data_IF_639207605174
#
_entry.id   IF_639207605174
#
_cell.length_a   1.000
_cell.length_b   1.000
_cell.length_c   1.000
_cell.angle_alpha   90.00
_cell.angle_beta   90.00
_cell.angle_gamma   90.00
#
_symmetry.space_group_name_H-M   'P 1'
#
loop_
_entity.id
_entity.type
_entity.pdbx_description
1 polymer ?
#
# COMPACT_ATOMS: atom_id res chain seq x y z
N UNK A 1 -25.62 1.45 3.01
CA UNK A 1 -25.40 1.80 1.85
C UNK A 1 -23.95 1.24 1.91
N UNK A 2 -23.07 0.62 2.40
CA UNK A 2 -21.38 0.86 2.96
C UNK A 2 -20.83 0.96 1.23
N UNK A 3 -20.76 2.22 1.01
CA UNK A 3 -19.59 2.43 -0.62
C UNK A 3 -18.23 1.95 -0.23
N UNK A 4 -17.86 0.93 -0.77
CA UNK A 4 -16.33 0.28 -0.95
C UNK A 4 -15.97 1.76 -1.73
N UNK A 5 -14.75 2.13 -0.79
CA UNK A 5 -13.93 3.78 -1.44
C UNK A 5 -12.85 2.16 -2.29
N UNK A 6 -13.04 2.55 -3.78
CA UNK A 6 -11.45 2.08 -4.39
C UNK A 6 -10.60 2.47 -3.90
N UNK A 7 -9.63 1.93 -3.38
CA UNK A 7 -8.17 1.92 -3.45
C UNK A 7 -7.69 1.53 -4.24
N UNK A 8 -7.33 2.15 -5.81
CA UNK A 8 -6.80 2.02 -6.60
C UNK A 8 -5.26 1.75 -6.83
N UNK A 9 -5.54 0.57 -6.64
CA UNK A 9 -3.53 0.35 -6.04
C UNK A 9 -3.05 -0.22 -7.74
N UNK A 10 -2.41 0.57 -8.29
CA UNK A 10 -1.74 0.40 -9.50
C UNK A 10 -0.45 -0.14 -9.57
N UNK A 11 -0.34 -1.53 -9.19
CA UNK A 11 1.46 -2.24 -8.46
C UNK A 11 1.75 -1.61 -10.39
N UNK A 12 2.46 -0.62 -10.03
CA UNK A 12 3.56 -0.88 -11.44
C UNK A 12 4.69 -1.77 -11.18
N UNK A 13 4.84 -3.25 -11.79
CA UNK A 13 5.47 -4.66 -11.89
C UNK A 13 6.65 -3.43 -12.75
N UNK A 14 7.53 -3.17 -12.17
CA UNK A 14 9.30 -3.53 -12.88
C UNK A 14 10.11 -5.13 -12.34
N UNK A 15 9.93 -5.68 -13.80
CA UNK A 15 10.32 -7.08 -14.07
C UNK A 15 10.25 -8.03 -12.45
N UNK A 16 8.97 -8.97 -12.55
CA UNK A 16 9.29 -10.47 -12.69
C UNK A 16 7.98 -10.97 -13.27
N UNK A 17 8.76 -12.10 -14.44
CA UNK A 17 7.86 -12.79 -15.24
C UNK A 17 6.50 -13.44 -14.47
N UNK A 18 5.14 -13.05 -15.36
CA UNK A 18 4.00 -12.97 -15.56
C UNK A 18 3.76 -15.03 -15.60
N UNK A 19 3.47 -15.48 -14.66
CA UNK A 19 2.70 -16.83 -14.39
C UNK A 19 3.47 -17.08 -12.81
N UNK A 20 3.15 -16.61 -11.92
CA UNK A 20 3.30 -17.20 -10.49
C UNK A 20 2.05 -16.86 -9.60
N UNK A 21 1.09 -18.05 -9.86
CA UNK A 21 -0.56 -17.72 -8.94
C UNK A 21 -0.04 -17.19 -7.81
N UNK A 22 1.00 -17.75 -7.01
CA UNK A 22 1.68 -17.25 -5.04
C UNK A 22 1.82 -15.99 -5.54
N UNK A 23 2.08 -15.54 -6.18
CA UNK A 23 2.62 -13.59 -6.38
C UNK A 23 1.72 -12.87 -6.29
N UNK A 24 0.31 -13.25 -7.20
CA UNK A 24 -0.72 -12.84 -7.36
C UNK A 24 -1.63 -12.70 -5.69
N UNK A 25 -1.48 -14.16 -5.03
CA UNK A 25 -2.04 -13.93 -3.99
C UNK A 25 -1.00 -13.25 -2.84
N UNK A 26 0.12 -13.52 -2.86
CA UNK A 26 0.57 -12.64 -2.05
C UNK A 26 0.56 -11.17 -2.38
N UNK A 27 0.51 -10.39 -3.38
CA UNK A 27 0.43 -8.91 -3.45
C UNK A 27 -1.02 -8.96 -3.30
N UNK A 28 -2.36 -9.69 -3.79
CA UNK A 28 -3.74 -9.15 -3.54
C UNK A 28 -3.54 -9.35 -1.35
N UNK A 29 -3.13 -10.22 -1.03
CA UNK A 29 -3.05 -10.08 0.86
C UNK A 29 -2.62 -9.01 1.26
N UNK A 30 -1.45 -8.27 0.72
CA UNK A 30 -0.60 -7.00 1.25
C UNK A 30 -1.86 -5.71 0.21
N UNK A 31 -2.51 -5.79 -0.71
CA UNK A 31 -3.45 -4.95 -0.88
C UNK A 31 -4.97 -4.51 -0.30
N UNK A 32 -5.38 -6.38 0.07
CA UNK A 32 -6.39 -6.34 1.58
C UNK A 32 -6.39 -5.63 2.71
N UNK A 33 -5.07 -5.75 3.18
CA UNK A 33 -4.45 -5.05 3.77
C UNK A 33 -4.05 -3.23 3.78
N UNK A 34 -3.46 -3.11 2.68
CA UNK A 34 -3.68 -1.65 2.87
C UNK A 34 -5.12 -0.62 2.56
N UNK A 35 -5.52 -1.73 1.94
CA UNK A 35 -7.26 -1.14 1.15
C UNK A 35 -7.90 -1.00 2.91
N UNK A 36 -8.01 -1.18 3.67
CA UNK A 36 -8.39 -0.90 5.03
C UNK A 36 -8.42 0.35 5.26
N UNK A 37 -7.30 1.50 4.88
CA UNK A 37 -7.17 2.82 5.21
C UNK A 37 -8.37 3.32 4.21
N UNK A 38 -8.97 4.58 5.25
CA UNK A 38 -9.93 5.30 4.70
C UNK A 38 -9.44 6.65 4.06
N UNK A 39 -9.33 7.23 3.22
CA UNK A 39 -8.85 8.48 2.77
C UNK A 39 -9.44 9.43 3.47
N UNK A 40 -8.90 10.74 3.59
CA UNK A 40 -9.42 12.17 3.87
C UNK A 40 -8.92 12.87 3.29
N UNK A 41 -9.71 14.04 2.88
CA UNK A 41 -9.69 15.53 1.85
C UNK A 41 -10.25 15.05 0.77
N UNK A 42 -9.97 15.56 -0.36
CA UNK A 42 -10.52 15.17 -1.91
C UNK A 42 -9.68 15.82 -2.88
N UNK A 43 -9.75 14.62 -3.57
CA UNK A 43 -8.51 14.83 -4.86
C UNK A 43 -6.89 14.88 -4.39
N UNK A 44 -6.70 14.57 -3.16
CA UNK A 44 -5.12 14.09 -2.37
C UNK A 44 -4.95 12.53 -3.26
N UNK A 45 -3.78 12.97 -3.76
CA UNK A 45 -2.75 11.83 -3.96
C UNK A 45 -1.01 12.02 -3.26
N UNK A 46 -0.68 10.66 -2.62
CA UNK A 46 1.00 10.17 -2.39
C UNK A 46 0.84 9.11 -2.95
N UNK A 47 2.37 8.78 -3.28
CA UNK A 47 3.43 8.09 -3.98
C UNK A 47 4.25 7.23 -2.90
N UNK A 48 3.94 5.90 -2.99
CA UNK A 48 5.07 5.52 -1.61
C UNK A 48 5.71 4.29 -2.56
N UNK A 49 6.58 3.83 -1.77
CA UNK A 49 7.37 2.74 -1.69
C UNK A 49 7.14 2.07 -0.33
N UNK A 50 6.32 0.79 -0.29
CA UNK A 50 6.49 -0.22 0.57
C UNK A 50 7.26 -1.38 0.64
N UNK A 51 8.14 -1.55 1.54
CA UNK A 51 8.85 -2.54 1.66
C UNK A 51 8.15 -3.82 2.82
N UNK A 52 8.64 -5.02 2.46
CA UNK A 52 8.34 -5.84 3.12
C UNK A 52 9.48 -7.41 3.59
N UNK A 53 10.43 -7.22 4.77
CA UNK A 53 11.62 -7.72 4.69
C UNK A 53 11.25 -8.96 4.42
N UNK A 54 12.56 -10.21 4.69
CA UNK A 54 12.45 -11.90 5.27
C UNK A 54 11.30 -12.34 6.01
N UNK A 55 11.41 -11.47 6.78
CA UNK A 55 10.70 -11.86 8.16
C UNK A 55 9.23 -11.16 7.97
N UNK A 56 8.74 -10.76 7.13
CA UNK A 56 7.61 -9.85 6.90
C UNK A 56 7.53 -8.88 7.96
N UNK A 57 8.17 -7.68 8.35
CA UNK A 57 8.23 -6.74 8.75
C UNK A 57 8.15 -5.54 7.46
N UNK A 58 6.97 -4.92 7.78
CA UNK A 58 6.62 -3.75 7.02
C UNK A 58 7.55 -2.38 7.59
N UNK A 59 7.43 -1.83 6.12
CA UNK A 59 8.17 -0.81 6.52
C UNK A 59 7.83 0.35 5.07
N UNK A 60 8.02 1.50 5.09
CA UNK A 60 7.74 2.40 3.94
C UNK A 60 8.27 3.82 3.70
N UNK A 61 8.42 4.15 2.38
CA UNK A 61 8.93 5.25 2.35
C UNK A 61 7.84 5.92 1.17
N UNK A 62 7.81 7.77 1.92
CA UNK A 62 7.01 8.43 0.74
C UNK A 62 8.00 8.82 -0.54
N UNK A 63 7.61 8.69 -1.47
CA UNK A 63 8.27 8.69 -2.88
C UNK A 63 7.49 10.60 -3.29
N UNK A 64 6.39 10.93 -3.25
CA UNK A 64 5.80 12.17 -3.34
C UNK A 64 4.74 12.33 -2.19
N UNK A 65 4.68 13.28 -1.16
CA UNK A 65 2.94 13.63 -0.11
C UNK A 65 1.67 14.37 -1.44
N UNK A 66 1.26 14.04 -0.87
CA UNK A 66 -0.11 15.07 -0.94
C UNK A 66 -0.10 16.27 -0.39
N UNK A 67 -0.66 17.40 -1.22
CA UNK A 67 -0.69 18.62 -0.95
C UNK A 67 -1.09 19.15 0.27
N UNK A 68 -2.50 17.81 1.10
CA UNK A 68 -2.82 18.56 2.37
C UNK A 68 -2.26 17.76 3.34
N UNK A 69 -1.34 18.44 4.34
CA UNK A 69 -0.66 18.15 5.22
C UNK A 69 -1.67 16.73 6.32
N UNK A 70 -3.14 17.10 6.48
CA UNK A 70 -4.44 16.01 7.34
C UNK A 70 -4.58 14.97 6.22
N UNK A 71 -4.34 14.70 5.12
CA UNK A 71 -4.22 13.64 4.17
C UNK A 71 -2.70 12.60 4.52
N UNK A 72 -1.75 13.61 4.11
CA UNK A 72 -0.31 13.08 5.07
C UNK A 72 0.05 12.42 6.04
N UNK A 73 -1.03 12.53 7.42
CA UNK A 73 -0.61 12.27 8.72
C UNK A 73 -1.84 11.20 8.61
N UNK A 74 -2.84 11.79 8.48
CA UNK A 74 -3.78 10.31 8.19
C UNK A 74 -3.67 8.80 7.58
N UNK A 75 -2.32 9.09 6.10
CA UNK A 75 -1.68 7.91 5.83
C UNK A 75 -0.42 7.59 6.49
N UNK A 76 0.48 8.37 7.17
CA UNK A 76 1.15 8.18 7.95
C UNK A 76 0.88 7.35 9.44
N UNK A 77 -0.27 7.58 10.00
CA UNK A 77 -0.59 7.05 10.91
C UNK A 77 -1.15 5.83 10.88
N UNK A 78 -1.73 5.57 9.50
CA UNK A 78 -2.07 4.28 9.04
C UNK A 78 -0.78 3.02 9.16
N UNK A 79 0.01 3.62 8.13
CA UNK A 79 1.33 2.68 7.87
C UNK A 79 1.84 2.88 8.95
N UNK A 80 2.25 3.62 9.56
CA UNK A 80 2.86 3.17 11.45
C UNK A 80 2.12 2.22 12.30
N UNK A 81 0.92 2.30 11.77
CA UNK A 81 0.23 0.58 12.66
C UNK A 81 0.39 -0.77 11.92
N UNK A 82 0.53 -0.26 10.50
CA UNK A 82 0.85 -1.63 9.76
C UNK A 82 2.34 -2.20 10.11
N UNK A 83 3.16 -1.25 10.37
CA UNK A 83 4.87 -1.65 10.76
C UNK A 83 4.62 -2.74 12.01
N UNK A 84 3.34 -2.47 12.87
CA UNK A 84 2.94 -3.55 14.44
C UNK A 84 2.99 -4.95 13.33
N UNK A 85 2.26 -5.22 12.62
CA UNK A 85 1.71 -6.36 11.98
C UNK A 85 2.58 -7.03 11.23
N UNK A 86 2.59 -8.53 11.16
CA UNK A 86 3.24 -9.71 10.53
C UNK A 86 2.79 -9.48 9.22
N UNK A 87 3.42 -9.12 7.90
CA UNK A 87 2.71 -9.35 6.55
C UNK A 87 3.34 -11.20 6.02
N UNK A 88 2.80 -11.58 5.10
CA UNK A 88 3.04 -13.08 4.38
C UNK A 88 4.52 -12.45 3.79
N UNK A 89 5.48 -13.44 3.93
CA UNK A 89 6.65 -13.78 3.49
C UNK A 89 6.36 -14.09 1.85
N UNK A 90 7.88 -13.43 0.97
CA UNK A 90 7.30 -14.00 -0.08
C UNK A 90 9.08 -14.67 -0.12
N UNK A 91 9.14 -15.90 -0.52
CA UNK A 91 9.97 -16.93 -0.80
C UNK A 91 11.67 -16.42 -0.14
N UNK A 92 10.97 -15.63 1.59
CA UNK A 92 12.46 -15.11 2.15
C UNK A 92 13.31 -13.96 0.85
N UNK A 93 12.52 -13.49 0.08
CA UNK A 93 13.21 -12.06 -0.26
C UNK A 93 12.38 -11.23 0.33
N UNK A 94 13.34 -9.86 -0.12
CA UNK A 94 12.75 -8.92 0.31
C UNK A 94 11.90 -8.28 -0.93
N UNK A 95 10.81 -7.76 -0.51
CA UNK A 95 9.88 -7.09 -1.69
C UNK A 95 9.94 -5.57 -1.37
N UNK A 96 9.68 -4.54 -2.45
CA UNK A 96 9.36 -3.40 -2.87
C UNK A 96 8.54 -3.58 -3.53
N UNK A 97 7.13 -2.52 -3.20
CA UNK A 97 5.93 -2.13 -3.97
C UNK A 97 6.05 -0.56 -4.20
N UNK A 98 5.59 0.05 -5.18
CA UNK A 98 5.52 1.01 -5.44
C UNK A 98 3.90 1.65 -5.72
N UNK A 99 3.13 1.98 -4.93
CA UNK A 99 1.52 1.95 -5.08
C UNK A 99 1.18 3.64 -4.75
N UNK A 100 0.33 3.97 -5.08
CA UNK A 100 -0.48 5.38 -4.80
C UNK A 100 -1.60 5.06 -4.12
N UNK A 101 -1.71 5.66 -2.72
CA UNK A 101 -2.90 6.20 -2.23
C UNK A 101 -3.58 7.69 -2.40
N UNK A 102 -4.75 7.68 -2.68
CA UNK A 102 -5.61 8.51 -3.05
C UNK A 102 -6.87 8.64 -2.48
N UNK A 103 -7.37 9.97 -2.65
CA UNK A 103 -8.91 10.38 -2.37
C UNK A 103 -9.74 10.83 -3.77
N UNK A 104 -10.93 9.91 -3.79
CA UNK A 104 -12.13 10.16 -4.72
C UNK A 104 -12.80 11.97 -3.97
N UNK A 105 -13.14 12.12 -5.19
CA UNK A 105 -13.68 13.03 -5.52
C UNK A 105 -15.66 12.19 -4.70
N UNK A 106 -15.88 13.37 -3.51
CA UNK A 106 -17.29 12.93 -3.13
C UNK A 106 -18.69 13.01 -3.76
#
# INVERSE_FOLDING_TARGET
MIKKILVSFLMLFSLISANDDFIDSYYSSIGERLSEWIPVGENEKATLNIFIDENGAFDYEFIKKANSEEFNNSLKNFLEKQKKIKYPVYKNKKIKIKTDFESEKK
#
